data_IF_650336059622
#
_entry.id   IF_650336059622
#
_cell.length_a   1.000
_cell.length_b   1.000
_cell.length_c   1.000
_cell.angle_alpha   90.00
_cell.angle_beta   90.00
_cell.angle_gamma   90.00
#
_symmetry.space_group_name_H-M   'P 1'
#
loop_
_entity.id
_entity.type
_entity.pdbx_description
1 polymer ?
#
# COMPACT_ATOMS: atom_id res chain seq x y z
N UNK A 1 -10.64 10.69 -9.98
CA UNK A 1 -11.62 11.08 -10.42
C UNK A 1 -12.86 12.06 -10.96
N UNK A 2 -12.37 13.23 -10.53
CA UNK A 2 -12.81 14.83 -11.09
C UNK A 2 -13.40 14.41 -12.62
N UNK A 3 -12.38 13.93 -13.22
CA UNK A 3 -12.35 13.87 -14.91
C UNK A 3 -13.17 12.90 -15.41
N UNK A 4 -13.02 11.82 -14.90
CA UNK A 4 -14.32 10.78 -14.70
C UNK A 4 -15.20 11.38 -14.67
N UNK A 5 -15.77 11.86 -13.73
CA UNK A 5 -17.08 12.19 -13.39
C UNK A 5 -17.18 13.63 -14.69
N UNK A 6 -16.54 14.30 -14.54
CA UNK A 6 -17.25 15.08 -16.05
C UNK A 6 -17.38 14.67 -17.10
N UNK A 7 -16.71 13.47 -17.45
CA UNK A 7 -16.78 12.74 -18.84
C UNK A 7 -18.11 11.87 -18.47
N UNK A 8 -18.46 11.22 -17.36
CA UNK A 8 -19.72 10.88 -17.32
C UNK A 8 -21.07 11.74 -17.40
N UNK A 9 -20.82 13.01 -16.80
CA UNK A 9 -21.72 13.94 -17.22
C UNK A 9 -21.75 14.50 -18.31
N UNK A 10 -20.69 14.58 -18.93
CA UNK A 10 -20.88 15.45 -20.45
C UNK A 10 -19.41 14.42 -21.75
N UNK A 11 -20.31 13.55 -21.78
CA UNK A 11 -19.63 12.49 -22.77
C UNK A 11 -19.22 13.53 -24.24
N UNK A 12 -19.35 14.25 -24.66
CA UNK A 12 -18.84 14.99 -25.67
C UNK A 12 -17.65 16.10 -25.94
N UNK A 13 -17.11 16.01 -24.26
CA UNK A 13 -16.23 16.98 -23.44
C UNK A 13 -14.58 16.60 -24.86
N UNK A 14 -14.57 15.18 -24.57
CA UNK A 14 -13.18 14.58 -25.48
C UNK A 14 -12.64 15.36 -26.60
N UNK A 15 -11.15 16.43 -26.08
CA UNK A 15 -10.54 16.92 -26.93
C UNK A 15 -9.27 16.83 -26.12
N UNK A 16 -9.32 15.61 -26.52
CA UNK A 16 -7.22 15.02 -25.61
C UNK A 16 -7.24 14.62 -24.61
N UNK A 17 -7.77 13.56 -23.98
CA UNK A 17 -7.07 12.79 -22.77
C UNK A 17 -6.56 11.50 -23.79
N UNK A 18 -5.51 11.85 -24.00
CA UNK A 18 -4.12 10.81 -24.70
C UNK A 18 -4.05 9.61 -23.94
N UNK A 19 -5.40 9.16 -24.21
CA UNK A 19 -5.42 7.53 -23.23
C UNK A 19 -4.41 6.12 -24.37
N UNK A 20 -3.87 6.44 -25.07
CA UNK A 20 -2.82 5.80 -26.31
C UNK A 20 -1.54 5.23 -25.41
N UNK A 21 -1.66 5.55 -23.65
CA UNK A 21 -0.59 4.64 -23.56
C UNK A 21 -0.91 3.38 -22.13
N UNK A 22 -1.74 3.37 -22.80
CA UNK A 22 -1.82 1.95 -22.31
C UNK A 22 -3.20 0.72 -22.70
N UNK A 23 -3.02 -0.28 -23.13
CA UNK A 23 -1.35 -1.54 -23.46
C UNK A 23 -0.49 -0.60 -24.03
N UNK A 24 0.73 -0.89 -24.40
CA UNK A 24 2.30 -0.42 -25.29
C UNK A 24 1.84 -0.99 -26.42
N UNK A 25 2.41 -0.55 -27.73
CA UNK A 25 2.51 -0.56 -28.82
C UNK A 25 3.42 -1.73 -28.87
N UNK A 26 3.24 -2.98 -28.58
CA UNK A 26 4.24 -3.91 -29.46
C UNK A 26 3.76 -5.21 -29.20
N UNK A 27 2.47 -5.73 -29.40
CA UNK A 27 1.82 -6.58 -30.06
C UNK A 27 2.48 -7.14 -31.28
N UNK A 28 2.68 -7.88 -31.92
CA UNK A 28 3.26 -8.82 -32.88
C UNK A 28 2.19 -8.55 -33.96
N UNK A 29 2.24 -7.70 -35.20
CA UNK A 29 1.33 -8.47 -36.20
C UNK A 29 1.75 -9.33 -36.48
N UNK A 30 0.88 -10.75 -36.04
CA UNK A 30 0.21 -11.86 -36.54
C UNK A 30 -0.87 -12.35 -36.16
N UNK A 31 -1.71 -11.51 -36.35
CA UNK A 31 -3.01 -12.29 -36.19
C UNK A 31 -4.24 -11.32 -36.23
N UNK A 32 -4.51 -10.69 -37.49
CA UNK A 32 -5.22 -10.09 -38.06
C UNK A 32 -6.78 -11.11 -38.09
N UNK A 33 -7.14 -11.19 -37.59
CA UNK A 33 -8.94 -11.54 -37.86
C UNK A 33 -9.57 -10.18 -37.16
N UNK A 34 -10.58 -9.55 -38.57
CA UNK A 34 -11.58 -8.95 -38.42
C UNK A 34 -11.93 -8.51 -36.80
N UNK A 35 -11.58 -7.22 -36.40
CA UNK A 35 -12.86 -6.37 -35.31
C UNK A 35 -12.82 -5.04 -36.19
N UNK A 36 -14.19 -6.02 -36.81
CA UNK A 36 -15.12 -4.27 -36.80
C UNK A 36 -15.18 -3.69 -36.17
N UNK A 37 -15.23 -1.98 -36.82
CA UNK A 37 -15.43 -1.28 -35.40
C UNK A 37 -16.84 -1.39 -34.47
N UNK A 38 -16.34 -1.90 -32.95
CA UNK A 38 -17.31 -1.76 -31.84
C UNK A 38 -16.91 -0.39 -31.67
N UNK A 39 -17.78 0.54 -31.64
CA UNK A 39 -17.83 2.01 -31.55
C UNK A 39 -17.74 2.02 -29.83
N UNK A 40 -17.33 3.19 -28.85
CA UNK A 40 -17.52 3.98 -28.17
C UNK A 40 -18.56 4.06 -27.55
N UNK A 41 -19.54 3.68 -28.02
CA UNK A 41 -21.48 3.95 -27.90
C UNK A 41 -21.73 3.05 -26.55
N UNK A 42 -20.45 1.81 -26.41
CA UNK A 42 -21.01 1.15 -24.53
C UNK A 42 -21.03 1.81 -23.74
N UNK A 43 -19.78 3.24 -23.21
CA UNK A 43 -19.64 4.15 -22.08
C UNK A 43 -20.76 5.24 -22.04
N UNK A 44 -21.70 5.32 -23.57
CA UNK A 44 -23.08 6.39 -23.06
C UNK A 44 -24.01 5.58 -21.90
N UNK A 45 -24.31 4.90 -21.35
CA UNK A 45 -25.02 4.35 -20.96
C UNK A 45 -25.02 5.17 -19.30
N UNK A 46 -25.07 6.33 -19.37
CA UNK A 46 -25.62 6.64 -17.99
C UNK A 46 -26.80 6.42 -17.88
N UNK A 47 -27.29 5.97 -17.59
CA UNK A 47 -28.95 5.87 -17.61
C UNK A 47 -29.65 7.68 -16.71
N UNK A 48 -30.54 8.01 -17.50
CA UNK A 48 -30.72 9.74 -17.06
C UNK A 48 -30.82 9.32 -15.47
N UNK A 49 -31.82 8.74 -14.64
CA UNK A 49 -32.09 9.01 -13.32
C UNK A 49 -30.76 8.54 -12.67
N UNK A 50 -29.33 8.66 -13.01
CA UNK A 50 -28.25 7.89 -12.41
C UNK A 50 -27.69 9.68 -12.29
N UNK A 51 -27.68 10.58 -13.32
CA UNK A 51 -27.56 12.23 -13.13
C UNK A 51 -27.38 13.12 -11.89
N UNK A 52 -28.19 13.12 -11.59
CA UNK A 52 -28.15 14.24 -10.31
C UNK A 52 -26.81 13.41 -9.47
N UNK A 53 -27.10 12.02 -9.04
CA UNK A 53 -26.07 11.31 -8.43
C UNK A 53 -24.52 11.73 -9.27
N UNK A 54 -24.15 11.87 -9.89
CA UNK A 54 -22.64 11.75 -10.50
C UNK A 54 -22.93 13.63 -10.20
N UNK A 55 -23.72 14.32 -10.47
CA UNK A 55 -23.56 15.79 -10.35
C UNK A 55 -23.33 16.26 -9.05
N UNK A 56 -24.25 15.72 -7.92
CA UNK A 56 -23.93 15.71 -6.41
C UNK A 56 -22.46 15.49 -6.40
N UNK A 57 -22.05 14.27 -6.66
CA UNK A 57 -20.74 13.95 -6.83
C UNK A 57 -19.33 14.91 -7.58
N UNK A 58 -20.07 14.98 -8.43
CA UNK A 58 -19.04 15.90 -9.26
C UNK A 58 -18.75 17.31 -8.32
N UNK A 59 -19.84 17.83 -8.15
CA UNK A 59 -19.75 18.97 -6.86
C UNK A 59 -18.83 18.84 -5.78
N UNK A 60 -19.37 18.01 -4.76
CA UNK A 60 -18.26 17.54 -3.59
C UNK A 60 -16.79 17.64 -3.91
N UNK A 61 -16.69 16.23 -5.09
CA UNK A 61 -14.81 16.59 -5.36
C UNK A 61 -14.53 17.72 -5.83
N UNK A 62 -15.49 18.34 -6.49
CA UNK A 62 -14.49 19.97 -7.20
C UNK A 62 -14.34 20.77 -6.10
N UNK A 63 -14.46 20.61 -4.75
CA UNK A 63 -14.43 21.67 -3.67
C UNK A 63 -13.13 20.94 -2.47
N UNK A 64 -12.67 19.61 -2.76
CA UNK A 64 -11.83 19.17 -2.40
C UNK A 64 -10.26 19.72 -2.56
N UNK A 65 -9.74 20.42 -3.12
CA UNK A 65 -8.77 21.10 -4.09
C UNK A 65 -8.48 22.41 -3.03
N UNK A 66 -10.02 22.89 -2.27
CA UNK A 66 -9.97 24.29 -1.67
C UNK A 66 -9.77 24.03 -0.07
N UNK A 67 -10.05 22.44 0.62
CA UNK A 67 -10.19 22.17 1.84
C UNK A 67 -8.52 22.76 2.48
N UNK A 68 -9.19 23.10 3.94
CA UNK A 68 -7.65 23.60 4.48
C UNK A 68 -7.43 22.17 5.22
N UNK A 69 -6.42 22.37 5.87
CA UNK A 69 -5.67 21.25 6.59
C UNK A 69 -6.20 20.47 7.40
N UNK A 70 -7.00 21.68 8.46
CA UNK A 70 -7.58 21.47 9.75
C UNK A 70 -8.96 20.85 9.17
N UNK A 71 -9.37 21.09 7.58
CA UNK A 71 -10.63 20.63 6.84
C UNK A 71 -10.38 19.39 6.14
N UNK A 72 -9.13 19.06 5.85
CA UNK A 72 -9.03 17.99 5.19
C UNK A 72 -8.95 16.44 6.43
N UNK A 73 -8.15 17.05 7.31
CA UNK A 73 -8.36 16.30 8.67
C UNK A 73 -9.26 15.68 9.32
N UNK A 74 -10.35 16.66 9.31
CA UNK A 74 -11.48 16.24 9.98
C UNK A 74 -12.38 15.89 9.20
N UNK A 75 -12.53 16.21 7.61
CA UNK A 75 -13.82 16.04 7.31
C UNK A 75 -13.43 14.13 6.20
N UNK A 76 -12.04 13.64 6.56
CA UNK A 76 -11.05 12.83 5.52
C UNK A 76 -10.70 11.69 6.66
N UNK A 77 -10.11 12.15 7.06
CA UNK A 77 -9.11 11.32 8.67
C UNK A 77 -9.65 10.81 9.49
N UNK A 78 -10.17 12.29 9.93
CA UNK A 78 -10.76 11.83 11.71
C UNK A 78 -12.20 11.00 11.50
N UNK A 79 -12.34 10.73 10.10
CA UNK A 79 -13.76 9.82 10.07
C UNK A 79 -13.42 8.06 9.81
N UNK A 80 -12.18 8.24 9.86
CA UNK A 80 -11.28 6.59 9.88
C UNK A 80 -11.81 5.97 10.83
N UNK A 81 -12.38 4.77 10.68
CA UNK A 81 -12.57 3.83 11.92
C UNK A 81 -11.32 3.76 12.73
N UNK A 82 -11.07 3.57 13.70
CA UNK A 82 -10.19 3.68 14.80
C UNK A 82 -9.08 3.03 14.45
N UNK A 83 -9.55 1.35 14.72
CA UNK A 83 -8.49 0.31 14.22
C UNK A 83 -7.89 0.35 12.59
N UNK A 84 -8.34 1.36 11.50
CA UNK A 84 -8.02 1.02 10.30
C UNK A 84 -6.72 2.01 10.10
N UNK A 85 -5.81 1.75 8.85
CA UNK A 85 -4.79 2.54 8.52
C UNK A 85 -4.74 2.75 6.95
N UNK A 86 -4.46 3.94 6.39
CA UNK A 86 -4.67 4.18 5.37
C UNK A 86 -2.90 4.54 4.67
N UNK A 87 -2.43 3.81 3.15
CA UNK A 87 -1.33 4.09 2.85
C UNK A 87 -1.77 4.60 1.59
N UNK A 88 -1.30 5.83 1.45
CA UNK A 88 -1.77 6.23 0.11
C UNK A 88 0.01 5.80 -0.55
N UNK A 89 0.24 5.27 -1.69
CA UNK A 89 1.45 5.10 -2.22
C UNK A 89 1.63 5.11 -3.55
N UNK A 90 2.61 6.26 -3.78
CA UNK A 90 2.70 7.08 -5.57
C UNK A 90 4.26 6.80 -5.12
N UNK A 91 4.53 6.67 -6.98
CA UNK A 91 5.95 5.90 -7.33
C UNK A 91 6.43 7.70 -8.52
N UNK A 92 7.57 8.28 -7.80
CA UNK A 92 7.81 9.02 -9.02
C UNK A 92 8.98 8.44 -10.03
N UNK A 93 8.70 7.91 -11.41
CA UNK A 93 9.11 7.27 -11.62
C UNK A 93 10.64 7.82 -12.39
N UNK A 94 10.42 8.66 -12.48
CA UNK A 94 11.68 10.12 -13.10
C UNK A 94 13.02 10.21 -12.02
N UNK A 95 12.06 10.24 -11.19
CA UNK A 95 13.33 10.81 -10.02
C UNK A 95 13.60 9.73 -9.54
N UNK A 96 12.93 8.24 -9.54
CA UNK A 96 13.18 7.20 -8.81
C UNK A 96 12.55 7.11 -6.86
N UNK A 97 11.80 8.35 -6.56
CA UNK A 97 11.09 8.71 -5.62
C UNK A 97 9.86 8.05 -5.50
N UNK A 98 10.16 7.29 -4.03
CA UNK A 98 8.47 6.58 -3.69
C UNK A 98 8.24 7.15 -2.79
N UNK A 99 6.56 7.73 -2.50
CA UNK A 99 6.11 8.66 -1.79
C UNK A 99 5.77 7.66 -1.16
N UNK A 100 4.86 7.92 0.56
CA UNK A 100 4.20 7.04 1.28
C UNK A 100 3.31 7.91 1.74
N UNK A 101 2.26 8.09 2.63
CA UNK A 101 1.43 8.70 3.12
C UNK A 101 1.04 7.85 4.29
N UNK A 102 0.71 7.45 5.06
CA UNK A 102 0.23 6.85 6.52
C UNK A 102 -0.94 7.65 6.98
N UNK A 103 -2.19 7.51 7.59
CA UNK A 103 -3.10 8.20 7.59
C UNK A 103 -3.72 7.21 8.75
N UNK A 104 -4.33 8.10 9.91
CA UNK A 104 -5.26 7.91 10.89
C UNK A 104 -6.02 8.44 11.41
N UNK A 105 -7.58 7.87 12.17
CA UNK A 105 -8.19 9.14 12.79
C UNK A 105 -7.64 9.25 14.19
N UNK A 106 -7.41 10.85 14.36
CA UNK A 106 -6.90 11.04 15.55
C UNK A 106 -5.51 11.55 15.43
N UNK A 107 -4.72 11.03 14.46
CA UNK A 107 -3.10 11.50 14.16
C UNK A 107 -2.82 12.19 12.90
N UNK A 108 -1.84 13.16 13.24
CA UNK A 108 -1.00 13.78 12.52
C UNK A 108 -1.01 13.07 10.67
N UNK A 109 -0.94 13.11 9.69
CA UNK A 109 -0.49 11.95 8.65
C UNK A 109 0.94 12.14 8.97
N UNK A 110 1.57 10.76 8.31
CA UNK A 110 3.06 10.81 8.36
C UNK A 110 3.64 10.44 6.76
N UNK A 111 3.83 11.05 6.16
CA UNK A 111 4.63 11.18 5.27
C UNK A 111 5.83 10.45 4.47
N UNK A 112 6.38 9.62 3.83
CA UNK A 112 7.59 9.24 4.23
C UNK A 112 8.09 9.63 2.55
N UNK A 113 9.34 10.50 2.49
CA UNK A 113 9.66 10.03 0.58
C UNK A 113 11.09 9.29 0.58
N UNK A 114 11.11 8.34 -0.38
CA UNK A 114 11.90 7.32 -0.02
C UNK A 114 12.83 7.06 -1.48
N UNK A 115 13.75 7.64 -1.72
CA UNK A 115 14.53 7.37 -2.57
C UNK A 115 15.13 5.75 -3.04
N UNK A 116 14.93 5.16 -4.37
CA UNK A 116 15.37 4.09 -4.76
C UNK A 116 16.30 3.88 -4.35
N UNK A 117 17.29 4.83 -5.79
CA UNK A 117 18.65 4.66 -5.16
C UNK A 117 19.08 5.06 -3.66
N UNK A 118 19.18 4.79 -2.75
CA UNK A 118 19.85 4.89 -1.88
C UNK A 118 20.95 4.99 -1.37
N UNK A 119 22.02 5.62 -0.54
CA UNK A 119 23.25 5.79 -0.73
C UNK A 119 23.71 4.39 0.22
N UNK A 120 23.44 3.67 0.78
CA UNK A 120 23.34 2.42 1.05
C UNK A 120 23.59 1.60 0.36
N UNK A 121 22.50 1.31 -0.87
CA UNK A 121 22.92 0.59 -1.79
C UNK A 121 23.65 0.56 -3.12
N UNK A 122 24.50 1.82 -2.99
CA UNK A 122 25.53 2.04 -3.68
C UNK A 122 26.52 1.75 -3.18
N UNK A 123 26.81 1.81 -1.80
CA UNK A 123 28.20 1.49 -0.98
C UNK A 123 28.23 -0.45 -0.63
N UNK A 124 27.28 -1.11 -1.15
CA UNK A 124 26.89 -2.60 -1.19
C UNK A 124 27.56 -3.17 -2.69
N UNK A 125 27.60 -2.37 -3.51
CA UNK A 125 27.22 -2.83 -4.85
C UNK A 125 26.74 -3.96 -5.15
N UNK A 126 25.28 -3.47 -4.66
CA UNK A 126 24.16 -4.44 -5.03
C UNK A 126 23.68 -3.26 -6.47
N UNK A 127 22.87 -4.16 -7.22
CA UNK A 127 22.34 -3.65 -8.72
C UNK A 127 21.25 -3.44 -8.23
N UNK A 128 20.81 -1.91 -7.67
CA UNK A 128 19.36 -1.28 -7.54
C UNK A 128 18.20 -1.65 -8.52
N UNK A 129 17.39 -3.03 -8.44
CA UNK A 129 16.55 -2.83 -9.51
C UNK A 129 15.98 -1.43 -9.49
N UNK A 130 15.74 -1.03 -10.78
CA UNK A 130 15.02 0.85 -10.94
C UNK A 130 13.35 -0.04 -11.12
N UNK A 131 12.46 0.89 -11.29
CA UNK A 131 11.43 0.62 -11.42
C UNK A 131 10.95 -0.19 -12.51
N UNK A 132 11.79 1.00 -13.57
CA UNK A 132 11.39 0.16 -15.06
C UNK A 132 11.99 -1.32 -15.19
N UNK A 133 13.25 -1.91 -14.50
CA UNK A 133 13.47 -3.36 -14.32
C UNK A 133 12.43 -4.28 -13.79
N UNK A 134 11.92 -3.66 -12.57
CA UNK A 134 10.84 -4.11 -11.87
C UNK A 134 9.65 -4.72 -12.31
N UNK A 135 9.33 -3.58 -13.40
CA UNK A 135 7.96 -3.62 -13.94
C UNK A 135 8.10 -4.72 -15.45
N UNK A 136 9.12 -4.87 -15.78
CA UNK A 136 9.59 -5.82 -17.28
C UNK A 136 9.76 -7.09 -16.56
N UNK A 137 10.39 -7.27 -15.17
CA UNK A 137 10.47 -8.43 -14.34
C UNK A 137 8.69 -8.82 -14.46
N UNK A 138 7.88 -7.86 -13.65
CA UNK A 138 6.58 -8.76 -12.97
C UNK A 138 6.11 -8.93 -14.41
N UNK A 139 5.80 -8.12 -15.58
CA UNK A 139 5.35 -8.22 -16.71
C UNK A 139 5.81 -9.51 -17.65
N UNK A 140 7.07 -9.88 -17.06
CA UNK A 140 7.29 -10.70 -17.54
C UNK A 140 6.72 -12.29 -17.10
N UNK A 141 6.72 -12.50 -15.94
CA UNK A 141 5.81 -13.30 -14.91
C UNK A 141 4.56 -13.29 -15.20
N UNK A 142 4.00 -12.34 -15.06
CA UNK A 142 2.73 -12.79 -15.69
C UNK A 142 2.21 -13.33 -16.68
N UNK A 143 3.18 -12.85 -18.12
CA UNK A 143 2.77 -13.03 -19.46
C UNK A 143 3.31 -14.42 -19.58
N UNK A 144 4.47 -14.92 -18.86
CA UNK A 144 4.93 -16.60 -19.05
C UNK A 144 3.80 -17.57 -17.80
N UNK A 145 3.18 -16.57 -16.71
CA UNK A 145 2.15 -17.63 -16.22
C UNK A 145 1.04 -17.66 -17.20
N UNK A 146 0.63 -16.54 -17.70
CA UNK A 146 -1.10 -16.67 -18.80
C UNK A 146 -0.65 -17.71 -19.81
N UNK A 147 0.40 -17.49 -20.80
CA UNK A 147 0.93 -18.95 -21.23
C UNK A 147 0.57 -20.42 -20.74
N UNK A 148 0.97 -20.63 -19.53
CA UNK A 148 1.03 -21.98 -18.96
C UNK A 148 -1.06 -22.46 -18.62
N UNK A 149 -1.60 -20.88 -18.34
CA UNK A 149 -2.93 -21.39 -18.26
C UNK A 149 -3.47 -21.32 -19.48
N UNK A 150 -3.30 -20.69 -20.84
CA UNK A 150 -3.99 -20.87 -22.31
C UNK A 150 -3.26 -21.87 -22.63
N UNK A 151 -1.87 -22.69 -22.55
CA UNK A 151 -1.63 -23.72 -23.13
C UNK A 151 -1.58 -25.17 -22.21
N UNK A 152 -3.03 -25.03 -21.56
CA UNK A 152 -3.77 -26.27 -20.27
C UNK A 152 -3.76 -27.26 -21.04
N UNK A 153 -4.38 -27.37 -21.67
CA UNK A 153 -4.41 -28.65 -22.57
C UNK A 153 -3.62 -29.27 -23.47
N UNK A 154 -2.31 -29.16 -23.54
CA UNK A 154 -1.38 -28.97 -23.82
C UNK A 154 -0.23 -29.96 -23.39
N UNK A 155 -0.30 -29.98 -22.06
CA UNK A 155 -0.32 -31.09 -20.81
C UNK A 155 -0.80 -32.26 -20.62
N UNK A 156 -0.69 -33.04 -21.72
CA UNK A 156 -1.14 -34.40 -21.51
C UNK A 156 -0.79 -35.62 -20.83
N UNK A 157 0.63 -35.67 -21.14
CA UNK A 157 1.66 -37.17 -20.94
C UNK A 157 2.25 -36.59 -19.51
N UNK A 158 2.37 -37.46 -18.61
CA UNK A 158 3.30 -37.37 -16.87
C UNK A 158 4.38 -36.44 -17.10
N UNK A 159 5.41 -36.51 -18.17
CA UNK A 159 6.45 -35.47 -18.50
C UNK A 159 6.10 -34.46 -18.40
N UNK A 160 4.96 -33.95 -19.00
CA UNK A 160 4.50 -32.25 -19.70
C UNK A 160 3.57 -32.28 -18.75
N UNK A 161 3.29 -32.92 -17.62
CA UNK A 161 2.93 -32.02 -16.56
C UNK A 161 3.96 -31.89 -15.09
N UNK A 162 4.96 -32.70 -15.54
CA UNK A 162 5.85 -32.56 -14.43
C UNK A 162 6.87 -31.16 -14.80
N UNK A 163 6.46 -30.54 -16.50
CA UNK A 163 7.59 -29.74 -16.69
C UNK A 163 6.41 -28.50 -16.18
N UNK A 164 5.49 -28.55 -16.68
CA UNK A 164 4.63 -27.52 -16.51
C UNK A 164 4.61 -26.67 -14.59
N UNK A 165 4.39 -27.67 -13.82
CA UNK A 165 4.45 -27.93 -12.64
C UNK A 165 5.69 -26.99 -12.00
N UNK A 166 7.01 -27.59 -12.68
CA UNK A 166 8.17 -26.61 -12.74
C UNK A 166 8.33 -25.71 -12.98
N UNK A 167 7.56 -25.15 -13.92
CA UNK A 167 7.52 -23.94 -14.92
C UNK A 167 7.18 -23.10 -13.97
N UNK A 168 5.83 -23.46 -13.38
CA UNK A 168 4.76 -22.81 -12.23
C UNK A 168 5.66 -22.55 -10.97
N UNK A 169 6.42 -23.13 -10.46
CA UNK A 169 6.79 -23.40 -9.32
C UNK A 169 7.91 -22.22 -9.33
N UNK A 170 8.92 -22.32 -10.73
CA UNK A 170 9.84 -21.39 -10.72
C UNK A 170 9.01 -19.81 -10.99
N UNK A 171 8.40 -19.96 -11.40
CA UNK A 171 7.42 -18.34 -11.53
C UNK A 171 6.88 -17.81 -10.61
N UNK A 172 6.33 -18.46 -9.47
CA UNK A 172 6.37 -18.35 -8.05
C UNK A 172 7.28 -17.86 -7.62
N UNK A 173 8.82 -18.47 -7.54
CA UNK A 173 9.87 -18.03 -7.07
C UNK A 173 10.07 -16.66 -7.25
N UNK A 174 10.03 -16.67 -8.50
CA UNK A 174 10.59 -15.55 -9.40
C UNK A 174 9.84 -13.89 -8.87
N UNK A 175 8.25 -14.35 -8.75
CA UNK A 175 7.84 -13.29 -7.85
C UNK A 175 7.86 -13.05 -6.27
N UNK A 176 7.92 -14.38 -5.59
CA UNK A 176 8.57 -14.17 -4.25
C UNK A 176 9.83 -13.51 -4.54
N UNK A 177 10.88 -13.53 -4.82
CA UNK A 177 12.03 -12.55 -4.92
C UNK A 177 11.62 -11.71 -5.43
N UNK A 178 11.02 -11.18 -6.61
CA UNK A 178 10.65 -9.59 -6.67
C UNK A 178 9.83 -9.07 -6.01
N UNK A 179 9.40 -9.83 -5.49
CA UNK A 179 8.12 -8.66 -3.82
C UNK A 179 9.61 -8.53 -2.80
N UNK A 180 10.45 -9.61 -2.50
CA UNK A 180 10.94 -9.62 -1.58
C UNK A 180 12.13 -8.10 -1.86
N UNK A 181 12.89 -7.96 -3.21
CA UNK A 181 13.75 -6.43 -3.53
C UNK A 181 12.51 -5.77 -3.55
N UNK A 182 11.37 -5.34 -3.92
CA UNK A 182 10.45 -4.09 -3.74
C UNK A 182 10.34 -4.09 -1.96
N UNK A 183 10.31 -4.93 -1.13
CA UNK A 183 10.02 -4.51 0.28
C UNK A 183 11.26 -4.42 0.48
N UNK A 184 12.66 -4.47 0.72
CA UNK A 184 13.94 -4.19 1.52
C UNK A 184 14.56 -3.55 0.74
N UNK A 185 14.51 -3.52 -0.98
CA UNK A 185 15.71 -2.52 -1.24
C UNK A 185 14.60 -1.12 -1.76
N UNK A 186 12.95 -1.07 -1.92
CA UNK A 186 12.59 0.49 -1.93
C UNK A 186 11.68 0.94 -0.66
N UNK A 187 11.60 0.10 -0.19
CA UNK A 187 11.12 0.34 1.30
C UNK A 187 12.34 0.36 2.50
N UNK A 188 12.67 -0.63 2.47
CA UNK A 188 14.13 -0.59 3.24
C UNK A 188 13.13 -1.24 5.06
N UNK A 189 14.33 -0.42 5.37
CA UNK A 189 13.88 0.06 7.06
C UNK A 189 12.59 0.69 7.47
N UNK A 190 11.85 1.25 6.50
CA UNK A 190 10.69 1.75 6.54
C UNK A 190 9.14 1.10 5.88
N UNK A 191 9.93 -0.40 5.43
CA UNK A 191 8.95 -1.00 5.09
C UNK A 191 7.52 -1.00 6.09
N UNK A 192 7.55 -1.39 7.86
CA UNK A 192 6.64 -0.78 8.31
C UNK A 192 5.45 0.41 8.46
N UNK A 193 5.91 1.18 7.77
CA UNK A 193 5.05 2.23 7.33
C UNK A 193 3.37 1.57 6.87
N UNK A 194 3.48 0.79 6.06
CA UNK A 194 2.42 -0.21 5.61
C UNK A 194 1.75 -0.84 6.57
N UNK A 195 1.94 -1.16 7.57
CA UNK A 195 1.37 -2.19 8.58
C UNK A 195 0.22 -1.58 9.48
N UNK A 196 -0.43 -2.35 10.02
CA UNK A 196 -2.05 -1.92 10.79
C UNK A 196 -1.19 -1.38 12.30
N UNK A 197 -2.38 -1.24 13.03
CA UNK A 197 -2.55 -1.11 14.51
C UNK A 197 -2.00 -2.17 14.99
N UNK A 198 -1.07 -2.34 16.22
CA UNK A 198 -0.46 -3.60 17.49
C UNK A 198 -1.05 -2.59 18.27
N UNK A 199 -1.01 -3.12 19.52
CA UNK A 199 -0.81 -3.07 21.28
C UNK A 199 -0.10 -2.55 21.27
N UNK A 200 0.10 -1.14 22.19
CA UNK A 200 0.79 0.08 22.28
C UNK A 200 1.20 -0.12 23.95
N UNK A 201 2.23 -0.33 24.28
CA UNK A 201 2.19 0.67 25.80
C UNK A 201 2.53 1.87 25.53
N UNK A 202 2.34 2.77 26.13
CA UNK A 202 2.20 4.14 26.15
C UNK A 202 3.19 4.84 26.66
N UNK A 203 3.76 4.54 27.66
CA UNK A 203 4.94 4.99 28.81
C UNK A 203 6.49 4.30 27.72
N UNK A 204 6.47 2.87 27.82
CA UNK A 204 7.47 2.47 26.97
C UNK A 204 7.66 2.91 25.39
N UNK A 205 6.48 3.72 24.76
CA UNK A 205 6.86 4.56 23.47
C UNK A 205 7.24 5.88 23.70
N UNK A 206 6.57 5.82 25.15
CA UNK A 206 7.16 8.06 25.57
C UNK A 206 8.88 7.34 25.50
N UNK A 207 9.10 6.72 26.37
CA UNK A 207 10.60 6.51 26.55
C UNK A 207 11.70 6.16 25.45
N UNK A 208 11.08 4.92 24.14
CA UNK A 208 11.66 4.77 22.91
C UNK A 208 11.81 6.33 21.89
N UNK A 209 10.65 7.00 22.04
CA UNK A 209 11.06 8.52 21.29
C UNK A 209 11.88 9.29 22.30
N UNK A 210 12.40 9.53 23.45
CA UNK A 210 13.28 10.08 23.92
C UNK A 210 14.86 8.95 23.41
N UNK A 211 14.67 7.76 23.85
CA UNK A 211 15.90 7.13 23.40
C UNK A 211 16.46 7.43 21.72
N UNK A 212 15.07 7.84 21.06
CA UNK A 212 15.40 8.04 19.51
C UNK A 212 16.28 9.43 19.66
N UNK A 213 15.44 10.53 20.01
CA UNK A 213 15.94 12.15 20.12
C UNK A 213 17.30 11.72 20.80
N UNK A 214 17.29 11.14 22.01
CA UNK A 214 18.96 11.20 22.20
C UNK A 214 19.88 10.73 21.37
N UNK A 215 19.78 9.65 20.20
CA UNK A 215 20.17 9.09 19.34
C UNK A 215 20.61 9.84 18.30
N UNK A 216 19.53 10.80 18.06
CA UNK A 216 19.67 11.87 16.46
C UNK A 216 20.63 13.32 17.77
N UNK A 217 20.39 13.20 18.57
CA UNK A 217 21.21 14.62 19.05
C UNK A 217 22.90 14.25 19.14
N UNK A 218 23.22 12.86 19.35
CA UNK A 218 24.15 12.06 19.18
C UNK A 218 25.02 12.20 17.89
N UNK A 219 24.33 11.82 17.10
CA UNK A 219 24.52 11.32 15.75
C UNK A 219 25.09 13.03 14.94
N UNK A 220 23.89 13.47 15.29
CA UNK A 220 24.03 15.52 14.60
C UNK A 220 25.09 16.12 14.91
N UNK A 221 25.94 15.63 16.68
CA UNK A 221 26.98 16.82 16.88
C UNK A 221 26.54 18.12 17.71
N UNK A 222 25.12 18.71 17.24
CA UNK A 222 24.18 19.58 18.11
C UNK A 222 24.50 19.81 19.46
N UNK A 223 25.18 20.71 20.14
CA UNK A 223 25.34 21.11 21.28
C UNK A 223 23.88 22.39 21.05
N UNK A 224 22.86 22.39 20.11
CA UNK A 224 21.97 23.68 19.94
C UNK A 224 20.65 23.21 20.85
N UNK A 225 20.80 23.77 22.33
CA UNK A 225 19.23 24.23 22.31
C UNK A 225 18.31 24.56 21.60
N UNK A 226 18.31 24.38 20.82
CA UNK A 226 16.87 25.10 19.56
C UNK A 226 16.17 24.18 20.10
N UNK A 227 15.05 24.35 20.96
CA UNK A 227 13.71 24.08 21.22
C UNK A 227 12.63 23.10 19.92
N UNK A 228 13.48 24.41 19.22
CA UNK A 228 12.21 23.86 17.81
C UNK A 228 13.31 22.53 17.22
N UNK A 229 14.09 21.69 17.16
CA UNK A 229 14.90 20.67 16.83
C UNK A 229 13.20 19.83 16.55
N UNK A 230 13.15 19.76 15.54
CA UNK A 230 11.29 18.94 15.33
C UNK A 230 11.46 17.54 16.08
N UNK A 231 10.04 17.53 17.29
CA UNK A 231 9.95 16.52 18.28
C UNK A 231 9.40 15.73 17.10
N UNK A 232 10.15 14.46 17.23
CA UNK A 232 9.90 13.14 16.47
C UNK A 232 8.56 13.02 16.84
N UNK A 233 7.83 12.75 15.75
CA UNK A 233 6.30 11.97 16.07
C UNK A 233 5.92 10.68 16.70
N UNK A 234 4.93 10.77 17.46
CA UNK A 234 4.91 9.13 18.20
C UNK A 234 4.62 8.00 16.79
N UNK A 235 4.21 8.95 15.54
CA UNK A 235 3.71 7.92 14.77
C UNK A 235 4.96 7.99 13.98
N UNK A 236 6.31 8.53 13.90
CA UNK A 236 7.14 7.91 13.39
C UNK A 236 8.20 6.42 14.30
N UNK A 237 7.64 6.67 15.95
CA UNK A 237 8.41 6.02 16.78
C UNK A 237 7.76 4.53 16.63
N UNK A 238 6.39 4.28 16.20
CA UNK A 238 5.39 3.77 15.93
C UNK A 238 6.16 3.00 14.71
N UNK A 239 6.33 3.58 13.85
CA UNK A 239 6.60 3.14 12.45
C UNK A 239 8.03 2.30 12.43
N UNK A 240 9.19 2.79 13.36
CA UNK A 240 10.37 2.14 13.44
C UNK A 240 9.79 1.14 14.13
N UNK A 241 9.13 1.18 15.51
CA UNK A 241 8.87 0.11 16.16
C UNK A 241 8.16 -1.51 15.74
N UNK A 242 7.26 -1.29 14.84
CA UNK A 242 6.78 -2.49 14.23
C UNK A 242 7.75 -3.23 12.71
N UNK A 243 8.79 -3.05 13.13
CA UNK A 243 10.19 -3.54 12.67
C UNK A 243 9.80 -4.70 13.26
N UNK A 244 9.98 -4.75 14.61
CA UNK A 244 9.83 -5.72 15.80
C UNK A 244 10.90 -6.31 16.45
N UNK A 245 11.04 -7.97 16.75
CA UNK A 245 11.93 -8.08 17.89
C UNK A 245 13.16 -8.39 16.71
N UNK A 246 13.12 -9.46 15.72
CA UNK A 246 14.02 -9.45 14.45
C UNK A 246 13.97 -8.61 13.61
N UNK A 247 14.21 -7.83 14.06
CA UNK A 247 14.78 -6.67 12.66
C UNK A 247 16.21 -7.31 12.09
N UNK A 248 16.16 -6.78 10.83
CA UNK A 248 17.46 -6.98 10.17
C UNK A 248 18.92 -5.85 10.77
N UNK A 249 20.15 -6.19 10.29
CA UNK A 249 20.48 -4.65 10.75
C UNK A 249 20.83 -3.67 9.36
N UNK A 250 20.57 -3.99 8.22
CA UNK A 250 19.69 -4.03 7.02
C UNK A 250 18.69 -2.56 7.11
N UNK A 251 17.94 -3.00 7.78
CA UNK A 251 16.57 -2.29 8.64
C UNK A 251 16.99 -0.79 9.19
N UNK A 252 17.53 -1.13 9.96
CA UNK A 252 18.21 -0.15 11.35
C UNK A 252 19.08 0.85 10.71
N UNK A 253 20.45 0.30 9.75
CA UNK A 253 21.05 1.49 9.29
C UNK A 253 20.33 2.09 8.18
N UNK A 254 19.27 1.57 7.46
CA UNK A 254 18.39 2.61 6.58
C UNK A 254 17.52 3.54 7.44
N UNK A 255 17.31 3.36 8.64
CA UNK A 255 16.07 3.81 9.40
C UNK A 255 17.19 5.34 9.85
N UNK A 256 18.38 4.76 9.88
CA UNK A 256 19.27 6.05 10.56
C UNK A 256 20.44 6.97 9.67
N UNK A 257 20.03 6.26 8.13
CA UNK A 257 20.27 6.86 7.13
C UNK A 257 19.44 8.08 6.53
N UNK A 258 17.83 7.47 6.99
CA UNK A 258 17.04 8.41 6.35
C UNK A 258 16.62 9.64 7.44
N UNK A 259 16.95 9.23 8.64
CA UNK A 259 16.45 10.21 9.71
C UNK A 259 17.05 11.46 9.79
N UNK A 260 18.49 11.20 9.38
CA UNK A 260 19.81 12.07 9.60
C UNK A 260 19.92 12.88 8.77
N UNK A 261 19.27 12.20 7.03
CA UNK A 261 19.32 13.29 5.88
C UNK A 261 18.35 14.39 6.02
N UNK A 262 17.36 13.82 6.77
CA UNK A 262 16.93 15.58 7.45
C UNK A 262 17.63 16.79 7.79
N UNK A 263 18.50 16.53 8.08
CA UNK A 263 19.52 17.50 8.67
C UNK A 263 20.76 17.89 7.80
N UNK A 264 20.18 18.75 7.04
CA UNK A 264 21.43 19.54 5.90
C UNK A 264 22.88 19.56 6.34
N UNK A 265 22.94 20.01 7.51
CA UNK A 265 24.76 20.07 8.34
C UNK A 265 25.20 18.50 8.73
N UNK A 266 23.84 17.44 8.59
CA UNK A 266 24.62 16.02 8.95
C UNK A 266 25.58 15.31 8.19
N UNK A 267 26.76 15.98 7.62
CA UNK A 267 27.77 14.89 6.65
C UNK A 267 27.97 13.69 7.38
N UNK A 268 26.99 12.23 7.38
CA UNK A 268 27.21 11.11 8.05
C UNK A 268 28.33 10.63 7.46
N UNK A 269 28.63 10.64 5.94
CA UNK A 269 30.03 10.70 4.90
C UNK A 269 31.14 11.03 5.96
N UNK A 270 31.19 11.86 6.35
CA UNK A 270 32.27 12.68 7.53
C UNK A 270 32.37 12.18 8.72
N UNK A 271 31.38 11.86 9.18
CA UNK A 271 31.31 10.62 10.59
C UNK A 271 31.87 9.72 10.74
N UNK A 272 32.45 9.30 11.78
CA UNK A 272 33.69 8.52 11.85
C UNK A 272 32.68 6.89 11.86
N UNK A 273 32.65 5.83 10.96
CA UNK A 273 32.36 4.88 11.24
C UNK A 273 32.22 4.16 12.13
N UNK A 274 32.53 4.53 13.05
CA UNK A 274 32.71 3.77 14.88
C UNK A 274 31.14 4.70 15.32
N UNK A 275 30.91 5.91 15.02
CA UNK A 275 29.81 6.78 15.40
C UNK A 275 28.68 6.25 14.91
N UNK A 276 28.74 5.79 13.74
CA UNK A 276 27.63 5.29 12.90
C UNK A 276 27.32 4.14 13.52
N UNK A 277 28.08 3.28 13.37
CA UNK A 277 27.57 1.83 14.28
C UNK A 277 27.43 1.73 15.33
N UNK A 278 27.72 2.06 16.12
CA UNK A 278 27.28 2.67 17.45
C UNK A 278 26.00 3.52 17.84
N UNK A 279 25.43 3.63 16.79
CA UNK A 279 24.15 4.56 16.40
C UNK A 279 22.99 3.39 16.26
N UNK A 280 23.12 2.57 15.36
CA UNK A 280 23.20 1.22 14.77
C UNK A 280 22.93 0.31 15.77
N UNK A 281 23.50 0.17 16.52
CA UNK A 281 23.49 -0.92 18.06
C UNK A 281 22.34 -0.43 19.00
N UNK A 282 22.33 0.72 19.02
CA UNK A 282 21.71 1.57 20.25
C UNK A 282 19.86 1.60 19.81
N UNK A 283 19.91 2.14 18.57
CA UNK A 283 18.41 1.82 18.01
C UNK A 283 17.95 0.27 18.06
N UNK A 284 18.65 -0.82 17.82
CA UNK A 284 18.77 -1.73 18.31
C UNK A 284 17.93 -2.26 19.43
N UNK A 285 18.62 -1.63 20.34
CA UNK A 285 18.73 -2.34 21.47
C UNK A 285 17.50 -1.33 22.18
N UNK A 286 17.33 -0.34 21.30
CA UNK A 286 15.72 0.63 22.38
C UNK A 286 14.98 -0.17 21.50
N UNK A 287 14.41 -0.61 20.01
CA UNK A 287 13.51 -1.23 19.79
C UNK A 287 13.01 -3.22 20.58
N UNK A 288 14.05 -3.33 20.57
CA UNK A 288 14.04 -4.78 21.91
C UNK A 288 13.87 -4.51 23.28
N UNK A 289 14.52 -3.48 23.59
CA UNK A 289 13.84 -2.90 24.96
C UNK A 289 12.11 -2.64 25.11
N UNK A 290 11.82 -1.77 24.09
CA UNK A 290 10.44 -1.61 24.23
C UNK A 290 9.94 -2.75 24.24
N UNK A 291 10.32 -3.98 23.48
CA UNK A 291 8.90 -4.83 23.02
C UNK A 291 9.05 -5.33 24.43
N UNK A 292 10.14 -6.00 24.89
CA UNK A 292 10.56 -7.09 26.38
C UNK A 292 9.83 -5.93 27.60
N UNK A 293 10.04 -4.98 27.72
CA UNK A 293 9.51 -4.21 28.99
C UNK A 293 7.84 -4.37 28.75
N UNK A 294 7.36 -3.89 27.41
CA UNK A 294 5.95 -3.65 26.91
C UNK A 294 5.67 -5.56 27.50
N UNK A 295 5.89 -6.56 27.50
CA UNK A 295 5.85 -8.03 27.22
C UNK A 295 5.58 -8.01 28.82
N UNK A 296 6.69 -7.88 29.57
CA UNK A 296 6.91 -7.87 31.19
C UNK A 296 5.59 -7.13 31.92
N UNK A 297 5.23 -5.79 31.57
CA UNK A 297 4.04 -5.33 31.94
C UNK A 297 2.70 -6.04 30.59
N UNK A 298 2.61 -6.88 30.45
CA UNK A 298 1.20 -7.80 30.18
C UNK A 298 0.63 -7.35 29.05
N UNK A 299 1.49 -6.51 27.67
CA UNK A 299 1.33 -5.86 26.83
C UNK A 299 1.68 -6.60 25.11
N UNK A 300 1.13 -7.13 24.62
CA UNK A 300 1.41 -7.95 23.62
C UNK A 300 1.68 -7.26 22.13
N UNK A 301 2.81 -6.22 22.15
CA UNK A 301 3.12 -5.51 20.84
C UNK A 301 3.41 -5.83 19.22
N UNK A 302 3.40 -7.26 19.21
CA UNK A 302 3.64 -8.16 18.24
C UNK A 302 2.22 -8.34 17.81
N UNK A 303 1.25 -8.40 18.27
CA UNK A 303 -0.18 -9.04 17.89
C UNK A 303 -0.98 -7.52 17.73
N UNK A 304 -2.15 -7.87 16.71
CA UNK A 304 -2.88 -6.72 15.94
C UNK A 304 -3.81 -6.25 16.52
N UNK A 305 -4.45 -5.09 16.70
CA UNK A 305 -5.71 -5.18 17.07
C UNK A 305 -6.96 -5.43 16.84
N UNK A 306 -7.99 -6.38 17.33
CA UNK A 306 -9.12 -6.62 16.86
C UNK A 306 -10.14 -6.13 16.04
N UNK A 307 -10.21 -6.12 14.59
CA UNK A 307 -10.78 -5.16 13.23
C UNK A 307 -9.76 -4.02 13.10
N UNK A 308 -8.56 -4.74 13.40
CA UNK A 308 -7.45 -4.33 12.63
C UNK A 308 -7.36 -4.46 10.71
N UNK A 309 -7.30 -3.51 10.33
CA UNK A 309 -7.60 -3.58 9.17
C UNK A 309 -6.81 -1.82 8.25
N UNK A 310 -6.14 -2.53 6.79
CA UNK A 310 -5.53 -1.44 5.84
C UNK A 310 -5.63 -0.90 4.71
N UNK A 311 -5.86 -0.09 4.36
CA UNK A 311 -6.12 0.44 3.20
C UNK A 311 -5.26 1.15 2.49
N UNK A 312 -4.93 0.39 1.04
CA UNK A 312 -3.88 1.15 -0.13
C UNK A 312 -4.80 1.54 -0.95
N UNK A 313 -4.28 2.95 -1.39
CA UNK A 313 -4.39 3.89 -2.14
C UNK A 313 -3.28 3.75 -3.02
N UNK A 314 -3.01 3.16 -4.02
CA UNK A 314 -1.95 2.88 -4.71
C UNK A 314 -2.14 3.61 -5.97
N UNK A 315 -1.10 4.21 -6.49
CA UNK A 315 -1.13 5.33 -7.26
C UNK A 315 -1.21 4.44 -8.88
N UNK A 316 -1.17 5.00 -10.12
CA UNK A 316 -0.92 3.97 -11.34
C UNK A 316 -0.14 3.27 -11.41
N UNK A 317 1.47 3.49 -11.11
CA UNK A 317 2.58 2.96 -10.60
C UNK A 317 2.73 1.69 -9.96
N UNK A 318 1.91 2.03 -8.81
CA UNK A 318 2.24 1.06 -7.60
C UNK A 318 1.43 -0.11 -7.91
N UNK A 319 -0.18 0.24 -8.32
CA UNK A 319 -1.51 -0.29 -8.64
C UNK A 319 -0.91 -1.33 -9.45
N UNK A 320 -0.02 -1.91 -9.84
CA UNK A 320 0.84 -3.25 -10.61
C UNK A 320 0.51 -4.22 -9.84
N UNK A 321 1.40 -4.16 -8.84
CA UNK A 321 2.58 -4.82 -7.71
C UNK A 321 1.37 -5.46 -6.91
N UNK A 322 1.46 -6.58 -6.37
CA UNK A 322 0.64 -7.47 -5.63
C UNK A 322 1.55 -6.70 -4.16
N UNK A 323 1.09 -5.97 -3.72
CA UNK A 323 1.97 -5.71 -2.31
C UNK A 323 1.18 -5.80 -1.04
N UNK A 324 0.01 -6.30 -0.93
CA UNK A 324 -0.33 -7.63 0.21
C UNK A 324 0.11 -8.57 0.17
N UNK A 325 1.07 -9.05 -1.39
CA UNK A 325 1.91 -10.22 -0.59
C UNK A 325 3.62 -10.24 -0.33
N UNK A 326 4.00 -9.53 -0.17
CA UNK A 326 4.85 -9.08 0.80
C UNK A 326 5.14 -9.11 2.18
N UNK A 327 5.78 -9.58 2.72
CA UNK A 327 6.42 -10.20 3.76
C UNK A 327 5.38 -10.16 4.97
N UNK A 328 6.02 -8.81 5.08
CA UNK A 328 5.18 -7.80 5.94
C UNK A 328 4.12 -7.36 6.06
N UNK A 329 3.52 -7.86 5.05
CA UNK A 329 1.93 -7.79 4.83
C UNK A 329 1.01 -8.86 5.29
N UNK A 330 1.72 -10.00 4.33
CA UNK A 330 0.71 -11.15 4.27
C UNK A 330 -0.12 -11.63 5.58
N UNK A 331 0.22 -11.31 6.29
CA UNK A 331 -0.47 -11.36 8.19
C UNK A 331 -1.59 -10.69 8.26
N UNK A 332 -1.75 -9.61 7.48
CA UNK A 332 -2.94 -8.05 7.86
C UNK A 332 -3.84 -8.13 6.49
N UNK A 333 -5.06 -7.73 7.60
CA UNK A 333 -6.02 -7.87 6.34
C UNK A 333 -5.61 -6.23 5.07
N UNK A 334 -5.96 -6.54 4.39
CA UNK A 334 -5.49 -5.80 3.59
C UNK A 334 -6.24 -5.08 2.61
N UNK A 335 -6.90 -4.32 2.16
CA UNK A 335 -7.35 -3.84 1.21
C UNK A 335 -7.18 -2.42 0.05
N UNK A 336 -7.60 -3.02 -1.51
CA UNK A 336 -7.40 -1.71 -2.21
C UNK A 336 -8.65 -0.47 -2.33
N UNK A 337 -8.60 0.85 -2.14
CA UNK A 337 -9.02 1.37 -3.13
C UNK A 337 -8.52 2.74 -4.04
N UNK A 338 -9.31 3.11 -4.62
CA UNK A 338 -8.75 4.30 -5.84
C UNK A 338 -8.15 5.57 -5.50
N UNK A 339 -8.89 6.07 -4.58
CA UNK A 339 -8.81 7.39 -3.77
C UNK A 339 -9.57 7.32 -2.40
N UNK A 340 -8.78 8.41 -1.40
CA UNK A 340 -9.57 9.01 -0.25
C UNK A 340 -11.07 9.50 -0.46
N UNK A 341 -11.26 10.41 -1.34
CA UNK A 341 -12.89 10.73 -1.33
C UNK A 341 -13.79 9.09 -1.46
N UNK A 342 -13.52 8.01 -1.96
CA UNK A 342 -13.96 6.80 -2.43
C UNK A 342 -14.19 6.47 -1.09
N UNK A 343 -13.06 6.09 -0.16
CA UNK A 343 -12.84 5.43 1.28
C UNK A 343 -14.05 6.19 2.21
N UNK A 344 -14.20 7.78 1.84
CA UNK A 344 -14.93 8.65 2.44
C UNK A 344 -16.26 8.33 2.13
N UNK A 345 -16.50 8.37 1.32
CA UNK A 345 -17.95 8.02 0.61
C UNK A 345 -18.89 5.97 1.01
N UNK A 346 -17.33 5.62 0.75
CA UNK A 346 -17.98 4.09 1.68
C UNK A 346 -18.15 4.09 3.48
N UNK A 347 -17.61 4.81 4.22
CA UNK A 347 -18.08 5.28 5.50
C UNK A 347 -18.87 5.84 5.78
N UNK A 348 -19.64 7.23 4.88
CA UNK A 348 -20.37 7.92 4.82
C UNK A 348 -21.65 7.04 4.77
N UNK A 349 -21.49 6.34 3.87
CA UNK A 349 -22.87 5.31 3.02
C UNK A 349 -22.99 4.07 4.20
N UNK A 350 -21.91 3.73 5.02
CA UNK A 350 -21.65 2.38 6.11
C UNK A 350 -22.49 3.39 6.96
N UNK A 351 -22.56 4.21 7.74
CA UNK A 351 -23.51 4.90 8.51
C UNK A 351 -25.23 5.69 8.24
N UNK A 352 -24.80 5.87 7.30
CA UNK A 352 -26.59 6.61 7.02
C UNK A 352 -27.09 4.90 6.88
N UNK A 353 -26.36 3.87 6.66
CA UNK A 353 -26.99 2.56 5.90
C UNK A 353 -27.60 2.35 7.48
N UNK A 354 -27.42 2.47 8.77
CA UNK A 354 -27.39 2.57 9.77
C UNK A 354 -28.38 3.51 11.02
N UNK A 355 -29.39 4.60 10.03
CA UNK A 355 -30.04 5.33 10.76
C UNK A 355 -29.57 6.52 11.34
N UNK A 356 -28.11 6.76 11.44
CA UNK A 356 -27.47 7.89 11.97
C UNK A 356 -27.43 9.31 11.33
N UNK A 357 -27.88 10.21 11.82
CA UNK A 357 -28.04 11.24 11.51
C UNK A 357 -26.42 12.22 11.63
N UNK A 358 -26.19 11.73 12.49
CA UNK A 358 -24.26 12.53 13.06
C UNK A 358 -23.78 11.49 12.99
N UNK A 359 -22.55 11.57 12.98
CA UNK A 359 -21.21 11.09 12.42
C UNK A 359 -20.65 10.68 13.84
N UNK A 360 -20.39 9.31 14.54
CA UNK A 360 -19.67 8.85 15.69
C UNK A 360 -19.09 7.95 15.43
N UNK A 361 -17.54 8.53 15.69
CA UNK A 361 -16.59 7.54 15.35
C UNK A 361 -16.82 5.62 16.31
N UNK A 362 -17.28 6.04 18.12
CA UNK A 362 -17.22 4.97 18.57
C UNK A 362 -18.31 3.89 18.31
N UNK A 363 -18.90 4.52 17.46
CA UNK A 363 -20.14 3.62 16.89
C UNK A 363 -20.11 3.13 15.33
N UNK A 364 -18.71 2.78 15.25
CA UNK A 364 -18.65 2.18 13.57
C UNK A 364 -19.39 0.60 13.92
N UNK A 365 -19.98 0.77 12.89
CA UNK A 365 -20.82 -0.72 12.42
C UNK A 365 -21.11 -0.87 10.82
N UNK A 366 -20.05 -2.17 11.11
CA UNK A 366 -20.03 -3.49 9.72
C UNK A 366 -21.00 -3.31 8.57
N UNK A 367 -21.09 -3.03 7.53
CA UNK A 367 -22.27 -3.13 6.44
C UNK A 367 -22.71 -4.61 6.59
N UNK A 368 -23.72 -4.95 7.23
CA UNK A 368 -23.96 -6.32 7.55
C UNK A 368 -25.24 -6.64 6.09
N UNK A 369 -24.69 -7.72 5.58
CA UNK A 369 -25.42 -8.31 4.26
C UNK A 369 -26.24 -9.53 4.82
N UNK A 370 -27.33 -9.58 4.16
CA UNK A 370 -28.53 -10.22 4.92
C UNK A 370 -28.02 -11.76 3.43
N UNK A 371 -27.71 -12.77 3.91
CA UNK A 371 -27.58 -13.92 3.32
C UNK A 371 -28.08 -14.17 2.21
N UNK A 372 -29.89 -13.93 2.66
CA UNK A 372 -31.07 -14.32 1.88
C UNK A 372 -30.98 -13.78 0.84
N UNK A 373 -30.64 -12.29 0.37
CA UNK A 373 -30.25 -11.75 -0.04
C UNK A 373 -29.20 -11.68 -1.51
N UNK A 374 -28.72 -12.23 -1.47
CA UNK A 374 -27.90 -12.31 -2.31
C UNK A 374 -27.75 -13.15 -3.28
N UNK A 375 -26.75 -12.79 -4.57
CA UNK A 375 -27.06 -13.83 -6.12
C UNK A 375 -25.68 -14.33 -6.09
N UNK A 376 -25.42 -15.76 -6.39
CA UNK A 376 -24.13 -16.11 -7.53
C UNK A 376 -24.16 -16.27 -9.20
N UNK A 377 -23.20 -16.44 -9.70
CA UNK A 377 -23.05 -17.04 -11.00
C UNK A 377 -21.85 -18.13 -10.83
N UNK A 378 -22.20 -19.39 -11.45
CA UNK A 378 -21.78 -20.33 -11.51
C UNK A 378 -21.48 -20.82 -12.74
N UNK A 379 -20.03 -21.10 -13.01
CA UNK A 379 -19.57 -21.43 -14.39
C UNK A 379 -20.58 -21.44 -15.60
N UNK A 380 -20.52 -19.68 -15.84
CA UNK A 380 -21.39 -19.06 -16.95
C UNK A 380 -21.51 -18.96 -18.24
N UNK A 381 -19.75 -20.18 -18.30
CA UNK A 381 -18.93 -20.18 -20.01
C UNK A 381 -19.19 -21.66 -20.17
N UNK A 382 -19.51 -22.48 -19.38
CA UNK A 382 -19.64 -24.29 -18.98
C UNK A 382 -18.34 -25.01 -19.05
N UNK A 383 -17.02 -24.13 -19.09
CA UNK A 383 -15.94 -24.64 -19.47
C UNK A 383 -15.25 -25.00 -18.01
N UNK A 384 -15.88 -24.75 -16.64
CA UNK A 384 -15.13 -24.55 -15.50
C UNK A 384 -15.80 -26.03 -14.64
N UNK A 385 -15.86 -27.29 -15.17
CA UNK A 385 -16.86 -28.20 -14.52
C UNK A 385 -16.20 -28.73 -13.09
N UNK A 386 -15.35 -29.02 -12.97
CA UNK A 386 -14.90 -29.32 -11.90
C UNK A 386 -14.87 -28.18 -10.96
N UNK A 387 -14.91 -27.12 -11.14
CA UNK A 387 -15.33 -26.15 -9.84
C UNK A 387 -16.92 -26.16 -10.04
N UNK A 388 -17.55 -26.37 -10.73
CA UNK A 388 -18.82 -26.50 -10.57
C UNK A 388 -19.22 -27.75 -9.89
N UNK A 389 -18.77 -28.66 -10.10
CA UNK A 389 -19.58 -29.44 -9.07
C UNK A 389 -19.05 -29.57 -7.92
N UNK A 390 -17.40 -28.96 -7.36
CA UNK A 390 -17.21 -28.49 -6.09
C UNK A 390 -18.18 -27.45 -5.44
N UNK A 391 -18.84 -26.68 -6.07
CA UNK A 391 -19.60 -25.61 -5.27
C UNK A 391 -21.15 -25.67 -5.67
N UNK A 392 -21.57 -26.24 -6.61
CA UNK A 392 -22.70 -26.20 -6.88
C UNK A 392 -24.22 -26.53 -5.68
N UNK A 393 -23.75 -27.67 -5.09
CA UNK A 393 -24.39 -28.23 -4.03
C UNK A 393 -24.16 -26.98 -2.71
N UNK A 394 -23.47 -26.51 -2.39
CA UNK A 394 -23.07 -25.49 -1.56
C UNK A 394 -24.09 -24.02 -2.08
N UNK A 395 -24.27 -23.61 -3.22
CA UNK A 395 -25.17 -22.90 -3.69
C UNK A 395 -26.47 -22.73 -3.95
N UNK A 396 -26.85 -23.92 -4.18
CA UNK A 396 -28.43 -23.94 -4.36
C UNK A 396 -29.32 -24.41 -2.86
N UNK A 397 -28.76 -23.93 -2.01
CA UNK A 397 -29.78 -23.79 -0.88
C UNK A 397 -30.25 -23.19 -0.57
#
# INVERSE_FOLDING_TARGET
MRACLASKLNPLSLKSIDEHQWPPPNASKADAMDIDAKPLHLLSRTRAWLEPFWKTLHDLYSTESQLTETEFQSKYIDIIPENWTVCSIAMDTRNGHLYVNRMRAGEAPLILKLPLHRTRNQKMGKQIQSYSDALAEFQDIIRSSDETIQQGEQYSRANDVKGWWEKRHRLDQRLRALLYRIQDDWFGGWKAILCGRSYEHAFELRQFQQDVRALLQKTLGSSSTDEDAGTISLTLCRVILQLGYHHNEDDIEDVIWLLSTNYPDCDLAAGSNAMVEVSFSKLSVAIKRYHEASKKAGVQTMDRLPGDHVIFIPDKHMQVFPLESMKILRSQAVSRLPSLSLLRDRILYSQASHGAEHYDIQKWRDISIDRKSTYYVLNPGGDLSATQAKFEASFKR
#
